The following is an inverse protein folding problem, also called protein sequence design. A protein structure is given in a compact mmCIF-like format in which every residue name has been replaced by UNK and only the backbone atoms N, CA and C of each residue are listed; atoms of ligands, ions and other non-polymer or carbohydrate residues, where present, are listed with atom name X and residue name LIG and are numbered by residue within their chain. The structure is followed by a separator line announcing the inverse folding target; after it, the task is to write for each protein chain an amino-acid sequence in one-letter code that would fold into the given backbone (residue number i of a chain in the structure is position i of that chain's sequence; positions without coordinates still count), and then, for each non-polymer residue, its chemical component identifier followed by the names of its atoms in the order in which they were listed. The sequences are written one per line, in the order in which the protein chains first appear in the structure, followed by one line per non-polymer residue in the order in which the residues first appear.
data_IF_847312728245
#
_entry.id   IF_847312728245
#
_cell.length_a   1.000
_cell.length_b   1.000
_cell.length_c   1.000
_cell.angle_alpha   90.00
_cell.angle_beta   90.00
_cell.angle_gamma   90.00
#
_symmetry.space_group_name_H-M   'P 1'
#
loop_
_entity.id
_entity.type
_entity.pdbx_description
1 polymer ?
#
# COMPACT_ATOMS: atom_id res chain seq x y z
N UNK A 1 18.53 18.45 -6.82
CA UNK A 1 19.53 17.15 -6.37
C UNK A 1 18.57 16.55 -5.15
N UNK A 2 17.79 15.37 -5.47
CA UNK A 2 17.24 14.46 -5.22
C UNK A 2 17.49 13.89 -3.57
N UNK A 3 17.09 14.27 -2.81
CA UNK A 3 17.47 14.47 -1.23
C UNK A 3 16.74 13.56 -0.50
N UNK A 4 15.56 13.68 -0.79
CA UNK A 4 14.15 12.47 -0.26
C UNK A 4 13.18 12.14 -0.96
N UNK A 5 12.43 11.31 -0.40
CA UNK A 5 11.20 10.78 -1.15
C UNK A 5 10.08 11.56 -2.11
N UNK A 6 10.38 13.17 -1.11
CA UNK A 6 9.07 13.91 -2.02
C UNK A 6 10.12 14.44 -3.43
N UNK A 7 11.23 14.68 -3.40
CA UNK A 7 12.29 15.45 -4.43
C UNK A 7 12.46 13.97 -5.56
N UNK A 8 12.12 12.82 -5.55
CA UNK A 8 12.44 12.10 -6.60
C UNK A 8 10.38 12.27 -7.17
N UNK A 9 9.36 12.33 -6.10
CA UNK A 9 8.18 11.96 -6.78
C UNK A 9 8.22 13.72 -7.80
N UNK A 10 8.66 14.57 -7.74
CA UNK A 10 8.46 15.95 -8.24
C UNK A 10 8.88 15.53 -9.98
N UNK A 11 9.73 14.58 -10.34
CA UNK A 11 10.69 14.36 -11.29
C UNK A 11 9.51 13.33 -11.90
N UNK A 12 8.58 12.30 -11.55
CA UNK A 12 8.00 11.73 -11.81
C UNK A 12 6.12 11.88 -12.19
N UNK A 13 6.23 12.93 -12.04
CA UNK A 13 4.54 14.03 -12.03
C UNK A 13 3.72 14.20 -13.73
N UNK A 14 4.90 13.94 -14.71
CA UNK A 14 4.50 14.70 -15.96
C UNK A 14 4.40 13.51 -16.91
N UNK A 15 3.11 13.17 -17.00
CA UNK A 15 2.47 12.90 -18.65
C UNK A 15 1.24 11.94 -18.30
N UNK A 16 0.25 12.26 -19.95
CA UNK A 16 -0.67 11.53 -19.93
C UNK A 16 -1.94 11.79 -19.45
N UNK A 17 -2.99 12.56 -21.07
CA UNK A 17 -4.20 12.95 -20.41
C UNK A 17 -5.10 11.76 -20.86
N UNK A 18 -6.12 11.99 -20.77
CA UNK A 18 -7.22 10.89 -21.17
C UNK A 18 -8.53 11.32 -21.31
N UNK A 19 -9.36 10.22 -22.30
CA UNK A 19 -10.42 10.20 -22.69
C UNK A 19 -11.17 9.28 -22.11
N UNK A 20 -12.93 9.44 -22.08
CA UNK A 20 -14.01 8.53 -21.39
C UNK A 20 -15.22 8.06 -21.83
N UNK A 21 -15.74 7.32 -21.00
CA UNK A 21 -17.01 7.19 -21.00
C UNK A 21 -17.93 6.23 -20.59
N UNK A 22 -19.11 6.83 -19.69
CA UNK A 22 -20.22 5.96 -19.89
C UNK A 22 -20.21 4.73 -18.31
N UNK A 23 -21.42 5.04 -17.65
CA UNK A 23 -22.18 4.07 -16.48
C UNK A 23 -23.60 3.69 -16.89
N UNK A 24 -24.06 2.91 -16.04
CA UNK A 24 -25.10 1.95 -16.03
C UNK A 24 -25.54 1.44 -14.50
N UNK A 25 -26.89 1.63 -13.95
CA UNK A 25 -26.80 0.99 -12.39
C UNK A 25 -27.44 0.00 -12.32
N UNK A 26 -27.76 -1.02 -11.38
CA UNK A 26 -28.43 -1.78 -10.70
C UNK A 26 -28.19 -1.58 -9.39
N UNK A 27 -29.49 -2.21 -8.49
CA UNK A 27 -30.06 -1.85 -6.89
C UNK A 27 -29.80 -3.45 -6.36
N UNK A 28 -29.65 -3.44 -4.91
CA UNK A 28 -29.72 -2.64 -3.69
C UNK A 28 -29.51 -3.99 -2.61
N UNK A 29 -28.78 -3.40 -1.35
CA UNK A 29 -29.08 -4.23 -0.30
C UNK A 29 -28.36 -3.70 1.17
N UNK A 30 -28.58 -2.90 1.96
CA UNK A 30 -28.78 -2.22 3.24
C UNK A 30 -27.31 -2.30 4.12
N UNK A 31 -26.77 -1.40 4.03
CA UNK A 31 -26.27 -1.03 4.49
C UNK A 31 -26.38 0.85 4.49
N UNK A 32 -25.84 1.57 5.43
CA UNK A 32 -26.14 3.14 5.71
C UNK A 32 -25.58 3.10 4.19
N UNK A 33 -26.08 3.83 3.30
CA UNK A 33 -26.04 4.56 2.08
C UNK A 33 -25.42 5.78 2.07
N UNK A 34 -24.44 5.98 1.35
CA UNK A 34 -23.70 7.60 1.28
C UNK A 34 -25.03 8.40 1.16
N UNK A 35 -24.85 9.41 1.89
CA UNK A 35 -25.47 10.71 1.70
C UNK A 35 -24.78 11.81 0.52
N UNK A 36 -26.13 12.19 0.26
CA UNK A 36 -25.92 13.15 -0.63
C UNK A 36 -25.02 14.23 -0.37
N UNK A 37 -24.77 14.86 1.04
CA UNK A 37 -23.94 15.89 1.43
C UNK A 37 -22.42 15.10 1.45
N UNK A 38 -22.17 13.99 1.52
CA UNK A 38 -21.24 13.41 1.55
C UNK A 38 -20.51 12.79 0.60
N UNK A 39 -21.08 12.60 -0.82
CA UNK A 39 -20.75 12.77 -2.13
C UNK A 39 -20.61 14.06 -2.91
N UNK A 40 -21.40 14.90 -2.38
CA UNK A 40 -20.48 16.73 -2.60
C UNK A 40 -19.57 17.40 -1.91
N UNK A 41 -19.38 16.13 -0.60
CA UNK A 41 -18.29 16.83 0.23
C UNK A 41 -16.94 15.71 -0.82
N UNK A 42 -17.11 14.78 -1.54
CA UNK A 42 -16.63 14.17 -2.12
C UNK A 42 -15.85 14.77 -3.13
N UNK A 43 -16.72 15.29 -4.17
CA UNK A 43 -16.32 15.58 -5.60
C UNK A 43 -16.39 17.16 -5.57
N UNK A 44 -16.64 17.91 -4.41
CA UNK A 44 -15.61 19.37 -4.21
C UNK A 44 -14.40 19.16 -3.76
N UNK A 45 -14.10 18.35 -2.62
CA UNK A 45 -13.08 17.99 -2.39
C UNK A 45 -11.83 17.39 -3.40
N UNK A 46 -12.46 16.71 -4.05
CA UNK A 46 -11.74 16.21 -5.33
C UNK A 46 -11.10 16.97 -6.25
N UNK A 47 -11.88 17.69 -6.96
CA UNK A 47 -11.77 18.76 -7.48
C UNK A 47 -11.27 20.22 -7.54
N UNK A 48 -10.89 20.64 -5.87
CA UNK A 48 -10.01 21.57 -5.48
C UNK A 48 -8.29 21.10 -4.63
N UNK A 49 -8.50 20.02 -4.86
CA UNK A 49 -6.92 19.21 -4.52
C UNK A 49 -6.32 18.82 -5.76
N UNK A 50 -7.22 18.39 -7.30
CA UNK A 50 -6.33 18.20 -8.12
C UNK A 50 -6.67 16.55 -8.48
N UNK A 51 -8.17 16.50 -8.50
CA UNK A 51 -8.12 14.92 -8.63
C UNK A 51 -8.32 14.87 -10.38
N UNK A 52 -7.55 13.42 -10.48
CA UNK A 52 -7.69 12.97 -12.20
C UNK A 52 -9.15 12.16 -11.92
N UNK A 53 -9.02 11.50 -11.22
CA UNK A 53 -10.70 10.59 -11.07
C UNK A 53 -11.18 10.53 -9.89
N UNK A 54 -12.20 10.02 -9.96
CA UNK A 54 -12.55 9.46 -7.83
C UNK A 54 -14.11 8.26 -8.30
N UNK A 55 -13.76 7.24 -7.18
CA UNK A 55 -15.14 6.95 -7.40
C UNK A 55 -15.61 6.32 -5.91
N UNK A 56 -16.93 6.60 -5.91
CA UNK A 56 -17.62 5.14 -4.34
C UNK A 56 -18.47 4.22 -4.59
N UNK A 57 -17.89 3.58 -3.33
CA UNK A 57 -18.82 2.06 -3.96
C UNK A 57 -19.75 2.21 -2.36
N UNK A 58 -20.62 1.46 -2.60
CA UNK A 58 -21.36 0.64 -1.02
C UNK A 58 -21.29 -0.93 -1.56
N UNK A 59 -21.02 -1.90 -0.98
CA UNK A 59 -20.57 -3.27 -1.33
C UNK A 59 -20.19 -3.57 -2.82
N UNK A 60 -20.66 -4.10 -3.68
CA UNK A 60 -20.40 -4.30 -5.08
C UNK A 60 -20.73 -3.11 -5.67
N UNK A 61 -21.50 -2.42 -5.60
CA UNK A 61 -22.11 -1.05 -6.49
C UNK A 61 -21.50 0.19 -6.63
N UNK A 62 -20.98 0.87 -7.69
CA UNK A 62 -20.53 2.06 -7.73
C UNK A 62 -21.85 3.01 -7.53
N UNK A 63 -21.60 3.99 -6.47
CA UNK A 63 -22.46 4.46 -5.93
C UNK A 63 -22.53 6.05 -6.89
N UNK A 64 -21.09 6.78 -6.75
CA UNK A 64 -20.81 8.07 -7.68
C UNK A 64 -19.44 7.73 -8.24
N UNK A 65 -19.28 9.04 -9.08
CA UNK A 65 -17.86 8.76 -9.77
C UNK A 65 -17.53 9.56 -10.98
N UNK A 66 -16.48 10.03 -10.77
CA UNK A 66 -15.68 11.21 -11.97
C UNK A 66 -14.76 10.63 -12.97
N UNK A 67 -14.65 10.40 -13.72
CA UNK A 67 -13.24 10.24 -14.74
C UNK A 67 -12.68 8.91 -14.23
N UNK A 68 -13.64 7.89 -13.61
CA UNK A 68 -13.56 7.02 -13.17
C UNK A 68 -12.58 5.53 -14.35
N UNK A 69 -12.47 5.40 -15.29
CA UNK A 69 -11.67 5.23 -16.50
C UNK A 69 -10.07 6.17 -16.47
N UNK A 70 -9.92 7.22 -15.26
CA UNK A 70 -8.72 7.83 -15.33
C UNK A 70 -7.62 6.59 -15.61
N UNK A 71 -6.95 6.86 -15.52
CA UNK A 71 -5.41 5.54 -14.87
C UNK A 71 -4.20 6.40 -15.17
N UNK A 72 -3.14 5.89 -13.70
CA UNK A 72 -1.97 6.58 -13.46
C UNK A 72 -1.13 5.87 -12.57
N UNK A 73 -0.23 5.98 -12.19
CA UNK A 73 0.83 5.15 -11.23
C UNK A 73 -0.29 5.24 -10.17
N UNK A 74 -0.29 4.02 -9.22
CA UNK A 74 -0.43 4.66 -8.01
C UNK A 74 0.19 4.23 -6.87
N UNK A 75 1.99 4.61 -7.30
CA UNK A 75 2.77 4.86 -6.09
C UNK A 75 2.97 4.08 -4.88
N UNK A 76 3.15 4.30 -3.36
CA UNK A 76 3.16 3.27 -2.75
C UNK A 76 1.92 2.97 -2.75
N UNK A 77 0.84 2.57 -3.57
CA UNK A 77 -0.42 1.76 -3.02
C UNK A 77 0.02 0.35 -3.77
N UNK A 78 1.23 0.36 -4.54
CA UNK A 78 1.93 -0.95 -5.18
C UNK A 78 2.44 -1.29 -3.97
N UNK A 79 2.50 -1.15 -2.51
CA UNK A 79 2.99 -1.87 -1.45
C UNK A 79 1.91 -2.89 -0.72
N UNK A 80 0.60 -2.52 -1.04
CA UNK A 80 -0.72 -3.17 -0.70
C UNK A 80 -0.78 -4.33 -1.56
N UNK A 81 -0.39 -4.38 -2.70
CA UNK A 81 -0.27 -5.71 -4.08
C UNK A 81 0.71 -6.49 -3.51
N UNK A 82 1.86 -5.94 -3.51
CA UNK A 82 3.29 -6.67 -2.75
C UNK A 82 2.99 -6.98 -0.87
N UNK A 83 2.04 -6.84 -0.42
CA UNK A 83 1.29 -7.56 0.88
C UNK A 83 0.68 -8.46 0.24
N UNK A 84 -0.57 -8.64 -0.86
CA UNK A 84 -1.41 -9.56 -1.14
C UNK A 84 -0.27 -10.64 -1.74
N UNK A 85 0.57 -10.26 -2.46
CA UNK A 85 1.54 -11.44 -2.68
C UNK A 85 2.51 -12.73 -1.93
N UNK A 86 2.79 -11.93 -0.49
CA UNK A 86 3.17 -12.21 0.84
C UNK A 86 1.75 -13.09 1.17
N UNK A 87 0.86 -12.31 1.39
CA UNK A 87 -0.58 -13.15 1.86
C UNK A 87 -0.62 -14.58 1.26
N UNK A 88 -0.98 -14.30 -0.25
CA UNK A 88 -0.94 -15.32 -1.16
C UNK A 88 0.00 -16.67 -1.16
N UNK A 89 1.13 -16.30 -0.74
CA UNK A 89 2.44 -16.98 -0.63
C UNK A 89 2.34 -17.53 1.10
N UNK A 90 1.82 -16.67 1.91
CA UNK A 90 1.67 -17.31 3.21
C UNK A 90 0.50 -18.83 2.70
N UNK A 91 -0.59 -18.28 2.37
CA UNK A 91 -2.07 -19.26 2.54
C UNK A 91 -1.58 -20.50 1.54
N UNK A 92 -0.71 -20.38 0.77
CA UNK A 92 0.26 -21.96 -0.21
C UNK A 92 1.16 -22.47 0.70
N UNK A 93 1.89 -21.98 1.95
CA UNK A 93 2.40 -22.25 2.70
C UNK A 93 4.02 -22.16 2.59
N UNK A 94 4.44 -21.74 1.90
CA UNK A 94 5.91 -21.52 1.68
C UNK A 94 6.58 -19.90 2.11
N UNK A 95 5.81 -19.06 2.39
CA UNK A 95 6.30 -17.99 3.29
C UNK A 95 5.80 -17.66 4.59
N UNK A 96 6.47 -17.70 5.40
CA UNK A 96 6.12 -17.39 6.80
C UNK A 96 6.40 -16.04 7.20
N UNK A 97 5.12 -15.44 7.71
CA UNK A 97 6.14 -13.47 8.92
C UNK A 97 6.96 -14.08 9.46
N UNK A 98 7.19 -14.74 10.21
CA UNK A 98 8.59 -14.98 11.02
C UNK A 98 9.37 -15.74 11.00
N UNK A 99 9.26 -16.33 9.46
CA UNK A 99 11.32 -16.66 8.82
C UNK A 99 11.81 -15.68 9.09
N UNK A 100 13.56 -16.25 9.05
CA UNK A 100 14.64 -15.08 9.19
C UNK A 100 14.76 -14.85 7.24
N UNK A 101 14.95 -13.87 6.92
CA UNK A 101 14.96 -13.36 6.02
C UNK A 101 16.55 -14.30 5.29
N UNK A 102 16.97 -14.08 5.83
CA UNK A 102 18.35 -14.74 5.88
C UNK A 102 18.29 -16.58 5.62
N UNK A 103 17.54 -17.12 6.00
CA UNK A 103 16.97 -18.37 5.71
C UNK A 103 17.15 -18.85 3.90
N UNK A 104 16.49 -17.28 3.23
CA UNK A 104 16.48 -17.35 1.83
C UNK A 104 17.79 -17.06 1.33
N UNK A 105 18.20 -15.67 2.31
CA UNK A 105 19.13 -14.69 2.08
C UNK A 105 20.51 -15.43 2.40
N UNK A 106 21.28 -16.38 2.17
CA UNK A 106 22.69 -16.95 2.64
C UNK A 106 23.45 -15.82 3.45
N UNK A 107 23.68 -14.84 2.05
CA UNK A 107 24.34 -13.35 2.51
C UNK A 107 24.13 -12.64 3.58
N UNK A 108 23.19 -12.98 4.32
CA UNK A 108 23.12 -11.93 5.72
C UNK A 108 22.85 -13.18 7.07
N UNK A 109 23.57 -14.22 7.00
CA UNK A 109 23.08 -15.48 7.77
C UNK A 109 24.26 -15.06 9.00
N UNK A 110 25.57 -14.91 8.76
CA UNK A 110 26.68 -14.32 9.40
C UNK A 110 26.82 -12.79 10.38
N UNK A 111 26.01 -12.20 9.37
CA UNK A 111 25.87 -10.31 9.84
C UNK A 111 25.10 -10.42 11.43
N UNK A 112 25.39 -10.35 12.35
CA UNK A 112 24.94 -10.21 13.64
C UNK A 112 23.88 -9.32 13.95
N UNK A 113 22.55 -8.51 12.88
CA UNK A 113 22.08 -7.60 13.04
C UNK A 113 20.65 -7.84 11.89
N UNK A 114 21.47 -8.58 10.40
CA UNK A 114 20.57 -8.85 9.18
C UNK A 114 19.81 -10.44 9.32
N UNK A 115 20.72 -10.76 10.28
CA UNK A 115 20.54 -12.37 10.17
C UNK A 115 19.11 -12.81 11.25
N UNK A 116 18.63 -11.81 12.13
CA UNK A 116 17.50 -11.55 12.73
C UNK A 116 16.48 -10.80 12.39
N UNK A 117 16.40 -10.26 10.75
CA UNK A 117 14.90 -9.94 9.93
C UNK A 117 14.63 -10.64 9.90
N UNK A 118 13.10 -10.41 10.22
CA UNK A 118 11.92 -11.44 9.63
C UNK A 118 11.52 -10.70 8.55
N UNK A 119 10.45 -11.71 7.37
CA UNK A 119 9.05 -11.39 6.80
C UNK A 119 8.42 -10.32 7.16
N UNK A 120 8.08 -10.40 8.70
CA UNK A 120 7.10 -9.85 9.55
C UNK A 120 7.67 -8.21 9.23
N UNK A 121 8.80 -8.22 9.76
CA UNK A 121 9.78 -6.57 9.96
C UNK A 121 9.89 -6.23 9.02
N UNK A 122 10.10 -6.75 7.37
CA UNK A 122 9.72 -5.89 6.14
C UNK A 122 8.65 -5.51 5.90
N UNK A 123 7.25 -6.56 5.90
CA UNK A 123 6.39 -5.44 6.23
C UNK A 123 5.44 -4.61 6.98
N UNK A 124 6.44 -4.46 8.19
CA UNK A 124 5.92 -3.46 8.80
C UNK A 124 6.98 -2.56 9.03
N UNK A 125 8.26 -2.42 8.25
CA UNK A 125 9.47 -1.80 7.72
C UNK A 125 9.84 -1.27 9.25
N UNK A 126 9.88 -2.09 9.90
CA UNK A 126 10.82 -2.13 10.69
C UNK A 126 12.11 -2.81 11.35
N UNK A 127 12.44 -3.31 10.24
CA UNK A 127 13.79 -4.47 9.88
C UNK A 127 14.65 -3.92 10.57
N UNK A 128 15.44 -2.04 10.62
CA UNK A 128 16.36 -1.56 10.94
C UNK A 128 17.43 -1.41 9.44
N UNK A 129 16.69 -1.82 8.43
CA UNK A 129 17.29 -0.91 7.11
C UNK A 129 17.19 0.09 7.02
N UNK A 130 18.35 0.73 6.13
CA UNK A 130 17.39 2.36 6.08
C UNK A 130 17.15 2.15 5.00
N UNK A 131 15.80 3.34 4.88
CA UNK A 131 15.16 3.51 3.91
C UNK A 131 15.10 3.04 2.32
N UNK A 132 16.36 3.67 1.76
CA UNK A 132 16.88 3.31 0.28
C UNK A 132 16.37 3.71 -0.49
N UNK A 133 16.00 5.13 -0.67
CA UNK A 133 15.54 5.96 -1.55
C UNK A 133 16.77 6.44 -2.47
N UNK A 134 18.21 6.82 -2.26
CA UNK A 134 19.07 7.10 -2.83
C UNK A 134 19.36 5.77 -3.56
N UNK A 135 19.79 4.55 -3.03
CA UNK A 135 20.18 3.32 -3.85
C UNK A 135 18.91 2.71 -4.67
N UNK A 136 18.07 2.87 -4.08
CA UNK A 136 16.55 2.01 -5.07
C UNK A 136 16.05 3.05 -5.79
N UNK A 137 15.91 4.69 -5.81
CA UNK A 137 15.08 5.55 -6.75
C UNK A 137 16.04 5.92 -7.43
N UNK A 138 16.53 6.84 -6.98
CA UNK A 138 17.79 7.81 -7.80
C UNK A 138 18.79 7.43 -8.41
N UNK A 139 19.12 6.33 -8.01
CA UNK A 139 20.56 5.27 -8.74
C UNK A 139 19.69 4.52 -9.94
N UNK A 140 18.37 4.18 -9.86
CA UNK A 140 17.90 3.72 -10.88
C UNK A 140 18.51 2.29 -11.11
N UNK A 141 19.42 1.54 -10.44
CA UNK A 141 19.89 0.10 -10.21
C UNK A 141 19.41 -0.96 -11.42
N UNK A 142 20.02 -1.62 -11.76
CA UNK A 142 19.73 -2.88 -13.14
C UNK A 142 19.17 -3.86 -12.25
N UNK A 143 19.48 -4.12 -11.30
CA UNK A 143 19.20 -5.24 -10.14
C UNK A 143 18.69 -4.23 -9.22
N UNK A 144 16.94 -4.38 -8.96
CA UNK A 144 16.85 -3.83 -7.27
C UNK A 144 16.81 -4.80 -5.94
N UNK A 145 16.90 -6.15 -6.17
CA UNK A 145 17.03 -6.96 -5.35
C UNK A 145 18.44 -6.98 -4.74
N UNK A 146 19.25 -7.39 -5.79
CA UNK A 146 21.05 -7.12 -5.00
C UNK A 146 21.02 -5.81 -4.39
N UNK A 147 20.73 -4.50 -5.24
CA UNK A 147 20.89 -3.26 -4.19
C UNK A 147 19.98 -3.22 -3.40
N UNK A 148 18.85 -4.05 -3.17
CA UNK A 148 18.34 -3.82 -1.69
C UNK A 148 19.23 -4.92 -0.63
N UNK A 149 19.87 -6.05 -1.06
CA UNK A 149 20.51 -7.03 -0.50
C UNK A 149 22.07 -5.83 0.34
N UNK A 150 22.18 -4.90 -0.81
CA UNK A 150 23.52 -4.30 -0.29
C UNK A 150 23.12 -3.31 0.75
N UNK A 151 21.77 -2.98 1.21
CA UNK A 151 21.52 -1.90 1.88
C UNK A 151 21.67 -2.17 4.14
N UNK A 152 22.25 -0.90 3.88
CA UNK A 152 22.71 -0.74 5.52
C UNK A 152 22.08 -0.73 6.49
N UNK A 153 22.22 -2.20 7.79
CA UNK A 153 21.34 -1.58 8.63
C UNK A 153 21.80 -0.46 9.97
N UNK A 154 20.89 0.61 10.17
CA UNK A 154 21.24 1.96 10.59
C UNK A 154 20.15 1.64 12.18
N UNK A 155 19.32 0.46 12.42
CA UNK A 155 18.57 0.74 13.78
C UNK A 155 18.59 -0.91 13.90
N UNK A 156 18.57 -1.41 15.40
CA UNK A 156 18.14 -2.23 15.34
C UNK A 156 17.08 -2.55 14.96
N UNK A 157 16.65 -4.19 14.66
CA UNK A 157 15.72 -4.52 13.78
C UNK A 157 14.56 -4.36 14.80
N UNK A 158 13.13 -4.30 14.87
CA UNK A 158 12.13 -4.14 15.54
C UNK A 158 11.82 -3.03 16.33
N UNK A 159 12.69 -1.75 16.21
CA UNK A 159 13.08 -0.59 16.93
C UNK A 159 12.65 1.06 16.20
N UNK A 160 12.60 0.97 15.46
CA UNK A 160 12.37 2.10 14.50
C UNK A 160 11.43 1.38 13.24
N UNK A 161 10.05 2.58 12.76
CA UNK A 161 9.60 2.41 11.61
C UNK A 161 10.54 3.77 10.93
N UNK A 162 10.99 3.26 9.53
CA UNK A 162 11.71 3.19 8.52
C UNK A 162 11.09 3.13 7.06
N UNK A 163 10.07 4.20 6.56
CA UNK A 163 9.09 4.04 5.24
C UNK A 163 9.99 4.27 4.48
N UNK A 164 10.51 3.51 3.65
CA UNK A 164 11.11 3.20 2.35
C UNK A 164 11.12 1.91 0.96
N UNK A 165 11.77 2.28 0.01
CA UNK A 165 11.52 1.08 -0.84
C UNK A 165 12.64 -0.31 -0.40
N UNK A 166 13.75 0.14 0.72
CA UNK A 166 13.76 -1.05 0.94
C UNK A 166 13.58 -2.40 1.46
N UNK A 167 12.91 -2.14 2.87
CA UNK A 167 12.16 -3.31 2.51
C UNK A 167 11.64 -4.26 1.62
N UNK A 168 11.10 -3.37 0.66
CA UNK A 168 10.22 -3.68 -0.27
C UNK A 168 10.74 -4.48 -1.26
N UNK A 169 11.53 -3.85 -1.84
CA UNK A 169 12.60 -4.58 -2.82
C UNK A 169 13.02 -5.77 -2.36
N UNK A 170 13.81 -5.67 -1.22
CA UNK A 170 14.31 -7.10 -0.51
C UNK A 170 13.09 -7.86 -0.29
N UNK A 171 11.83 -8.20 -0.33
CA UNK A 171 10.64 -8.61 0.08
C UNK A 171 10.59 -9.54 -0.89
N UNK A 172 10.71 -8.65 -2.46
CA UNK A 172 10.81 -9.06 -4.03
C UNK A 172 11.77 -10.07 -4.03
N UNK A 173 12.93 -10.00 -3.47
CA UNK A 173 14.44 -10.60 -3.70
C UNK A 173 14.28 -12.06 -3.05
N UNK A 174 13.07 -11.72 -1.81
CA UNK A 174 13.35 -13.21 -1.19
C UNK A 174 11.85 -14.09 -1.11
N UNK A 175 10.96 -13.65 -2.30
CA UNK A 175 10.45 -14.06 -2.98
C UNK A 175 10.81 -14.84 -4.36
N UNK A 176 11.61 -13.81 -4.97
CA UNK A 176 11.90 -14.55 -6.42
C UNK A 176 13.11 -15.53 -5.94
N UNK A 177 14.05 -15.85 -5.26
CA UNK A 177 14.73 -16.97 -5.11
C UNK A 177 13.40 -18.12 -4.61
N UNK A 178 13.00 -17.83 -3.70
CA UNK A 178 11.66 -19.22 -3.21
C UNK A 178 10.93 -19.82 -4.29
N UNK A 179 10.41 -19.01 -5.11
CA UNK A 179 9.97 -18.88 -6.30
C UNK A 179 10.69 -19.75 -7.59
N UNK A 180 12.32 -19.26 -7.86
CA UNK A 180 12.73 -19.62 -8.81
C UNK A 180 13.32 -21.49 -7.79
N UNK A 181 13.42 -21.20 -6.47
CA UNK A 181 13.42 -23.29 -6.67
C UNK A 181 11.74 -24.56 -6.69
N UNK A 182 11.07 -23.44 -6.89
CA UNK A 182 9.90 -23.55 -7.07
C UNK A 182 9.80 -23.97 -9.31
N UNK A 183 10.55 -22.78 -9.78
CA UNK A 183 10.40 -23.48 -11.10
C UNK A 183 9.48 -21.94 -11.36
N UNK A 184 9.49 -21.02 -10.99
CA UNK A 184 8.30 -20.14 -10.99
C UNK A 184 8.93 -18.69 -10.95
N UNK A 185 8.91 -17.84 -12.34
CA UNK A 185 9.51 -16.41 -12.15
C UNK A 185 8.16 -15.24 -11.48
N UNK A 186 8.86 -14.78 -10.71
CA UNK A 186 7.93 -13.68 -9.86
C UNK A 186 6.78 -12.39 -10.38
N UNK A 187 7.09 -12.22 -11.92
CA UNK A 187 6.34 -11.82 -12.82
C UNK A 187 5.42 -12.71 -12.93
N UNK A 188 5.11 -14.20 -12.97
CA UNK A 188 4.37 -15.30 -13.25
C UNK A 188 3.36 -15.26 -12.27
N UNK A 189 4.19 -15.23 -11.07
CA UNK A 189 3.22 -15.45 -9.44
C UNK A 189 2.79 -14.38 -9.29
N UNK A 190 3.14 -13.10 -9.55
CA UNK A 190 2.15 -12.11 -9.49
C UNK A 190 1.11 -11.69 -10.30
N UNK A 191 1.18 -12.22 -11.44
CA UNK A 191 -0.01 -12.31 -12.38
C UNK A 191 -1.10 -13.79 -12.10
N UNK A 192 -0.61 -14.86 -11.32
CA UNK A 192 -1.41 -15.69 -11.49
C UNK A 192 -2.14 -15.57 -9.94
N UNK A 193 -1.09 -15.37 -8.86
CA UNK A 193 -1.71 -15.30 -7.61
C UNK A 193 -2.21 -13.90 -6.85
N UNK A 194 -2.33 -12.43 -7.62
CA UNK A 194 -2.58 -11.36 -7.30
C UNK A 194 -3.50 -10.69 -8.36
N UNK A 195 -3.04 -10.08 -9.57
CA UNK A 195 -3.31 -9.75 -10.30
C UNK A 195 -4.54 -10.04 -10.77
N UNK A 196 -4.69 -11.23 -11.48
CA UNK A 196 -5.76 -11.86 -11.87
C UNK A 196 -7.03 -12.05 -11.11
N UNK A 197 -6.57 -12.81 -9.98
CA UNK A 197 -7.28 -13.04 -9.07
C UNK A 197 -8.11 -11.47 -8.70
N UNK A 198 -7.63 -10.29 -8.11
CA UNK A 198 -8.08 -9.08 -7.66
C UNK A 198 -8.55 -8.53 -8.96
N UNK A 199 -8.48 -8.91 -10.27
CA UNK A 199 -8.94 -8.21 -11.77
C UNK A 199 -7.96 -6.76 -11.80
N UNK A 200 -6.90 -6.71 -11.41
CA UNK A 200 -6.05 -6.00 -11.77
C UNK A 200 -5.21 -6.41 -13.09
N UNK A 201 -4.98 -5.27 -14.28
CA UNK A 201 -4.51 -5.32 -15.72
C UNK A 201 -3.12 -5.82 -15.31
N UNK A 202 -2.45 -6.38 -16.10
CA UNK A 202 -0.56 -7.60 -16.30
C UNK A 202 0.01 -6.26 -16.31
N UNK A 203 0.02 -5.65 -17.53
CA UNK A 203 0.81 -4.97 -18.48
C UNK A 203 1.72 -3.66 -18.28
N UNK A 204 1.42 -3.32 -16.72
CA UNK A 204 1.51 -1.96 -16.39
C UNK A 204 2.47 -2.09 -15.04
N UNK A 205 3.24 -2.72 -14.43
CA UNK A 205 3.86 -2.80 -13.46
C UNK A 205 5.45 -2.63 -13.73
N UNK A 206 5.88 -1.87 -13.36
CA UNK A 206 7.62 -1.31 -13.43
C UNK A 206 8.48 -2.40 -12.90
N UNK A 207 9.52 -2.77 -14.07
CA UNK A 207 10.42 -3.81 -13.42
C UNK A 207 11.61 -3.26 -13.68
N UNK A 208 12.82 -3.93 -13.15
CA UNK A 208 13.96 -3.69 -13.24
C UNK A 208 14.64 -4.10 -14.63
N UNK A 209 15.77 -3.85 -15.02
CA UNK A 209 16.51 -4.57 -16.14
C UNK A 209 16.48 -5.56 -16.17
N UNK A 210 15.95 -6.35 -15.36
CA UNK A 210 15.95 -7.89 -14.99
C UNK A 210 15.01 -8.23 -15.02
N UNK A 211 13.96 -7.40 -15.20
CA UNK A 211 12.45 -7.93 -15.62
C UNK A 211 11.70 -8.29 -13.82
N UNK A 212 12.37 -7.77 -12.83
CA UNK A 212 12.06 -7.78 -11.60
C UNK A 212 10.97 -6.56 -11.08
N UNK A 213 9.50 -7.53 -10.81
CA UNK A 213 8.75 -6.23 -10.48
C UNK A 213 9.10 -5.38 -9.29
N UNK A 214 8.66 -4.06 -9.25
CA UNK A 214 9.01 -3.39 -7.75
C UNK A 214 8.23 -3.27 -6.98
N UNK A 215 8.72 -3.81 -5.54
CA UNK A 215 7.16 -3.65 -4.46
C UNK A 215 7.03 -2.66 -4.24
N UNK A 216 8.15 -1.40 -4.05
CA UNK A 216 7.51 -0.12 -2.82
C UNK A 216 7.04 0.58 -4.23
N UNK A 217 7.00 0.56 -5.43
CA UNK A 217 6.42 1.75 -6.27
C UNK A 217 6.36 0.85 -7.64
N UNK A 218 5.13 0.72 -8.38
CA UNK A 218 5.36 0.35 -10.01
C UNK A 218 4.40 0.12 -10.96
N UNK A 219 3.18 -0.15 -10.17
CA UNK A 219 2.03 -0.29 -10.24
C UNK A 219 1.34 1.37 -11.74
N UNK A 220 0.80 0.50 -12.50
CA UNK A 220 -0.38 1.78 -13.23
C UNK A 220 -1.76 1.65 -13.15
N UNK A 221 -2.59 2.01 -12.20
CA UNK A 221 -3.96 1.08 -11.82
C UNK A 221 -4.81 2.72 -12.84
N UNK A 222 -6.37 2.39 -12.87
CA UNK A 222 -7.38 2.86 -12.91
C UNK A 222 -8.21 3.03 -11.63
N UNK A 223 -8.96 3.86 -11.75
CA UNK A 223 -9.79 4.46 -10.29
C UNK A 223 -10.91 2.68 -10.27
N UNK A 224 -11.69 2.29 -11.19
CA UNK A 224 -11.90 0.88 -11.30
C UNK A 224 -11.52 0.01 -10.69
N UNK A 225 -9.98 -0.29 -11.14
CA UNK A 225 -9.08 -1.43 -10.55
C UNK A 225 -8.55 -1.04 -8.78
N UNK A 226 -8.19 0.42 -8.70
CA UNK A 226 -8.33 0.76 -7.11
C UNK A 226 -9.47 0.35 -6.31
N UNK A 227 -10.56 0.80 -6.89
CA UNK A 227 -12.03 0.11 -6.05
C UNK A 227 -12.16 -1.75 -6.07
N UNK A 228 -11.52 -2.26 -7.09
CA UNK A 228 -11.47 -3.62 -6.96
C UNK A 228 -10.19 -4.06 -5.92
N UNK A 229 -9.35 -3.71 -5.60
CA UNK A 229 -8.34 -3.83 -4.78
C UNK A 229 -8.63 -3.72 -3.29
N UNK A 230 -9.44 -2.47 -3.00
CA UNK A 230 -10.11 -1.97 -1.94
C UNK A 230 -11.11 -3.37 -1.65
N UNK A 231 -11.91 -3.30 -2.46
CA UNK A 231 -12.94 -4.41 -1.73
C UNK A 231 -12.48 -6.02 -1.48
N UNK A 232 -11.31 -6.10 -2.34
CA UNK A 232 -10.46 -7.25 -1.88
C UNK A 232 -10.07 -7.23 -0.51
N UNK A 233 -9.27 -5.85 0.08
CA UNK A 233 -8.41 -5.81 1.13
C UNK A 233 -9.59 -5.53 1.95
N UNK A 234 -10.63 -4.76 1.84
CA UNK A 234 -12.16 -4.44 2.96
C UNK A 234 -12.51 -6.53 3.43
N UNK A 235 -12.86 -6.90 2.39
CA UNK A 235 -13.28 -8.58 2.57
C UNK A 235 -12.32 -9.21 3.68
N UNK A 236 -10.79 -8.80 3.33
CA UNK A 236 -9.83 -9.79 4.31
C UNK A 236 -9.19 -9.24 5.64
N UNK A 237 -9.85 -7.69 5.73
CA UNK A 237 -10.10 -7.35 7.10
C UNK A 237 -11.43 -7.72 8.17
N UNK A 238 -12.35 -7.58 7.07
CA UNK A 238 -13.47 -8.59 7.65
C UNK A 238 -13.96 -9.72 7.93
N UNK A 239 -12.48 -10.45 7.43
CA UNK A 239 -12.39 -11.47 7.81
C UNK A 239 -12.33 -13.13 7.41
N UNK A 240 -12.92 -12.60 5.92
CA UNK A 240 -13.49 -13.13 4.98
C UNK A 240 -12.58 -13.80 4.07
N UNK A 241 -12.12 -14.69 3.74
CA UNK A 241 -11.30 -15.15 2.38
C UNK A 241 -12.26 -15.02 1.31
N UNK A 242 -11.17 -14.45 0.45
CA UNK A 242 -11.86 -13.91 -1.30
C UNK A 242 -10.43 -13.73 -2.40
N UNK A 243 -10.58 -13.85 -3.35
CA UNK A 243 -9.68 -13.49 -4.56
C UNK A 243 -8.64 -14.68 -4.11
N UNK A 244 -8.64 -15.99 -3.75
CA UNK A 244 -7.53 -17.03 -3.66
C UNK A 244 -6.71 -16.44 -2.89
N UNK A 245 -7.39 -15.66 -1.53
CA UNK A 245 -6.08 -14.96 -0.13
C UNK A 245 -7.29 -15.64 1.38
N UNK A 246 -6.47 -16.05 1.78
CA UNK A 246 -7.15 -16.34 3.01
C UNK A 246 -6.76 -14.96 4.09
N UNK A 247 -8.02 -14.72 4.93
CA UNK A 247 -8.25 -13.39 5.21
C UNK A 247 -7.47 -13.89 6.47
N UNK A 248 -7.02 -15.12 7.48
CA UNK A 248 -5.64 -15.07 8.64
C UNK A 248 -4.74 -15.13 8.26
N UNK A 249 -4.41 -15.25 7.11
CA UNK A 249 -2.51 -14.56 6.31
C UNK A 249 -2.65 -13.90 6.06
N UNK A 250 -3.82 -13.22 5.75
CA UNK A 250 -3.69 -11.48 5.11
C UNK A 250 -3.46 -11.09 6.71
N UNK A 251 -4.30 -11.34 7.63
CA UNK A 251 -4.38 -10.92 9.06
C UNK A 251 -2.92 -10.85 9.78
N UNK A 252 -1.99 -12.41 9.23
CA UNK A 252 -0.65 -12.22 9.84
C UNK A 252 0.29 -11.23 8.93
N UNK A 253 0.22 -11.71 7.84
CA UNK A 253 0.92 -10.40 7.20
C UNK A 253 1.02 -8.75 7.45
N UNK A 254 -0.09 -8.35 7.57
CA UNK A 254 -0.19 -7.02 7.40
C UNK A 254 -0.53 -6.17 8.82
N UNK A 255 -0.08 -7.20 9.58
CA UNK A 255 -0.28 -6.77 11.07
C UNK A 255 0.63 -6.07 11.60
N UNK A 256 0.28 -5.20 11.85
CA UNK A 256 1.22 -3.63 12.81
C UNK A 256 2.29 -4.03 13.45
N UNK A 257 3.27 -3.31 13.78
CA UNK A 257 4.10 -3.45 15.17
C UNK A 257 3.63 -2.23 15.96
N UNK A 258 4.37 -2.80 17.19
CA UNK A 258 4.18 -1.80 18.16
C UNK A 258 4.55 -0.66 18.28
N UNK A 259 6.18 -0.37 17.47
CA UNK A 259 6.56 0.68 17.10
C UNK A 259 5.38 1.42 16.25
N UNK A 260 5.18 1.22 15.11
CA UNK A 260 4.03 2.10 14.46
C UNK A 260 2.57 1.18 13.94
N UNK A 261 1.57 1.52 15.18
CA UNK A 261 0.54 0.46 15.25
C UNK A 261 0.04 0.73 14.09
N UNK A 262 0.05 2.14 13.27
CA UNK A 262 -0.75 2.45 11.67
C UNK A 262 -0.47 1.93 10.87
N UNK A 263 0.84 1.08 11.07
CA UNK A 263 1.07 0.95 9.20
C UNK A 263 1.29 -0.58 9.86
N UNK A 264 1.54 -1.70 8.39
CA UNK A 264 2.01 -2.87 8.22
C UNK A 264 1.22 -3.78 6.65
N UNK A 265 1.95 -4.06 6.26
CA UNK A 265 1.06 -4.59 4.75
C UNK A 265 1.12 -3.69 3.57
N UNK A 266 1.75 -2.44 3.85
CA UNK A 266 0.98 -1.25 3.07
C UNK A 266 -0.23 -0.60 3.38
N UNK A 267 -0.93 -1.28 4.46
CA UNK A 267 -2.20 -0.43 4.94
C UNK A 267 -1.84 0.50 6.02
N UNK A 268 -2.29 1.54 6.07
CA UNK A 268 -2.48 2.80 6.79
C UNK A 268 -3.75 2.50 7.90
N UNK A 269 -3.42 2.20 9.09
CA UNK A 269 -5.04 1.90 10.39
C UNK A 269 -5.29 3.21 11.18
N UNK A 270 -6.79 3.29 11.34
CA UNK A 270 -7.34 4.32 12.37
C UNK A 270 -7.30 3.64 13.31
N UNK A 271 -7.30 2.93 13.82
CA UNK A 271 -7.06 2.21 15.15
C UNK A 271 -6.89 2.67 16.52
N UNK A 272 -6.10 4.11 16.71
CA UNK A 272 -5.69 4.80 17.88
C UNK A 272 -7.02 6.05 17.56
N UNK A 273 -7.93 6.39 16.50
CA UNK A 273 -8.62 7.14 17.03
C UNK A 273 -9.21 7.76 17.99
N UNK A 274 -9.63 6.47 18.44
CA UNK A 274 -10.90 6.92 19.77
C UNK A 274 -9.92 6.65 20.91
N UNK A 275 -8.81 6.81 20.88
CA UNK A 275 -7.90 6.62 22.38
C UNK A 275 -7.56 8.67 22.71
N UNK A 276 -7.91 8.77 24.15
CA UNK A 276 -7.66 9.69 24.55
C UNK A 276 -6.38 10.40 24.24
N UNK A 277 -6.43 11.73 23.81
CA UNK A 277 -5.03 12.15 23.20
C UNK A 277 -4.77 11.76 21.55
N UNK A 278 -5.48 11.18 20.99
CA UNK A 278 -5.51 10.68 19.61
C UNK A 278 -5.36 12.17 18.78
N UNK A 279 -4.30 11.70 17.68
CA UNK A 279 -3.88 13.43 16.96
C UNK A 279 -4.41 12.70 15.46
N UNK A 280 -5.15 13.47 14.57
CA UNK A 280 -4.87 13.36 13.38
C UNK A 280 -3.86 13.81 12.41
N UNK A 281 -3.72 13.13 11.53
CA UNK A 281 -2.06 13.31 10.90
C UNK A 281 -2.16 12.87 8.97
N UNK A 282 -1.31 14.04 8.93
CA UNK A 282 -1.29 13.62 7.25
C UNK A 282 0.14 12.72 7.23
N UNK A 283 -0.28 11.80 6.98
CA UNK A 283 0.57 10.32 6.91
C UNK A 283 1.69 10.96 5.50
N UNK A 284 1.71 11.42 4.52
CA UNK A 284 3.01 11.78 4.09
C UNK A 284 4.13 12.79 4.50
N UNK A 285 3.53 13.78 5.72
CA UNK A 285 4.27 14.47 6.19
C UNK A 285 5.16 13.98 6.72
N UNK A 286 5.12 12.73 7.66
CA UNK A 286 5.34 12.34 8.65
C UNK A 286 6.12 10.75 8.47
N UNK A 287 6.42 11.30 7.33
CA UNK A 287 7.00 9.50 7.00
C UNK A 287 8.74 9.40 6.30
N UNK A 288 8.86 10.75 6.45
CA UNK A 288 10.31 11.17 5.19
C UNK A 288 11.33 11.09 6.51
N UNK A 289 11.22 11.56 7.74
CA UNK A 289 12.11 11.55 8.67
C UNK A 289 11.18 10.43 9.75
N UNK A 290 12.02 9.62 10.69
CA UNK A 290 11.37 8.86 11.60
C UNK A 290 10.82 9.53 12.31
N UNK A 291 10.29 8.94 13.36
CA UNK A 291 9.49 9.48 14.64
C UNK A 291 9.11 8.80 15.76
N UNK A 292 9.36 8.96 16.83
CA UNK A 292 9.47 7.83 18.03
C UNK A 292 7.80 7.54 17.78
N UNK A 293 8.11 5.97 18.66
CA UNK A 293 7.06 5.22 18.87
C UNK A 293 5.88 5.85 19.63
N UNK A 294 6.43 6.80 20.52
CA UNK A 294 5.51 7.55 21.26
C UNK A 294 4.36 8.34 20.40
N UNK A 295 4.81 9.18 18.99
CA UNK A 295 4.24 9.59 18.03
C UNK A 295 3.17 8.88 17.36
N UNK A 296 3.61 7.55 16.53
CA UNK A 296 3.20 6.56 15.84
C UNK A 296 1.68 6.08 17.70
N UNK A 297 2.03 5.94 18.48
CA UNK A 297 0.89 5.51 19.32
C UNK A 297 -0.20 6.29 19.99
N UNK A 298 -0.17 7.90 19.38
CA UNK A 298 -1.16 8.37 19.37
C UNK A 298 -1.41 9.31 17.95
N UNK A 299 -0.88 8.84 16.86
CA UNK A 299 -1.40 9.33 15.76
C UNK A 299 -2.49 8.21 14.85
N UNK A 300 -3.30 8.76 15.02
CA UNK A 300 -4.51 8.49 13.37
C UNK A 300 -4.80 8.77 12.11
N UNK A 301 -5.42 8.43 11.23
CA UNK A 301 -6.38 8.94 10.27
C UNK A 301 -6.62 9.91 10.18
N UNK A 302 -8.06 9.83 10.92
CA UNK A 302 -8.78 10.72 11.48
C UNK A 302 -9.38 10.64 12.61
N UNK A 303 -9.70 11.58 13.86
CA UNK A 303 -10.22 11.25 14.92
C UNK A 303 -11.95 11.09 14.92
N UNK A 304 -12.50 12.05 13.91
CA UNK A 304 -13.68 12.10 13.37
C UNK A 304 -14.25 10.61 12.06
N UNK A 305 -13.45 9.70 12.66
CA UNK A 305 -13.60 8.48 11.57
C UNK A 305 -13.52 7.34 12.42
N UNK A 306 -14.44 6.35 12.20
CA UNK A 306 -14.33 5.46 12.94
C UNK A 306 -13.37 4.22 12.89
N UNK A 307 -12.55 3.51 14.41
CA UNK A 307 -11.20 2.94 13.92
C UNK A 307 -10.99 1.78 13.06
N UNK A 308 -11.94 1.46 12.59
CA UNK A 308 -11.84 0.13 11.24
C UNK A 308 -11.21 0.88 9.67
N UNK A 309 -11.38 2.17 10.02
CA UNK A 309 -10.97 2.98 8.82
C UNK A 309 -9.77 2.61 8.55
N UNK A 310 -9.37 1.88 7.48
CA UNK A 310 -8.30 1.87 6.42
C UNK A 310 -7.94 2.35 5.10
N UNK A 311 -6.77 3.34 4.84
CA UNK A 311 -6.61 3.70 4.17
C UNK A 311 -5.24 2.85 2.86
N UNK A 312 -5.33 3.38 1.52
CA UNK A 312 -4.00 2.99 0.78
C UNK A 312 -3.23 3.99 0.23
N UNK A 313 -2.24 4.54 1.04
CA UNK A 313 -1.72 5.92 0.51
C UNK A 313 -0.32 5.90 -0.64
N UNK A 314 -1.25 6.11 -1.56
CA UNK A 314 -0.04 6.98 -2.98
C UNK A 314 0.09 8.49 -3.07
N UNK A 315 1.64 8.39 -2.65
CA UNK A 315 2.10 10.16 -3.02
C UNK A 315 1.33 11.17 -4.58
N UNK A 316 1.67 12.01 -4.08
CA UNK A 316 0.37 12.70 -5.13
C UNK A 316 -1.45 13.05 -4.40
N UNK A 317 -1.61 12.32 -3.60
CA UNK A 317 -3.20 12.14 -3.39
C UNK A 317 -3.36 11.35 -3.63
N UNK A 318 -2.64 10.07 -4.10
CA UNK A 318 -3.68 8.76 -4.40
C UNK A 318 -4.03 8.18 -3.34
N UNK A 319 -5.50 7.95 -3.11
CA UNK A 319 -6.29 7.04 -2.19
C UNK A 319 -6.80 6.13 -2.70
N UNK A 320 -6.46 4.98 -1.45
CA UNK A 320 -7.77 3.85 -0.84
C UNK A 320 -8.39 4.30 0.09
N UNK A 321 -9.73 4.98 0.38
CA UNK A 321 -10.15 4.80 1.70
C UNK A 321 -11.30 3.23 2.21
N UNK A 322 -11.24 2.46 2.97
CA UNK A 322 -12.01 1.75 3.08
C UNK A 322 -12.38 1.48 5.16
N UNK A 323 -13.93 1.24 5.00
CA UNK A 323 -14.56 1.34 6.52
C UNK A 323 -15.24 -0.05 6.27
N UNK A 324 -14.62 -1.62 5.97
CA UNK A 324 -14.78 -2.77 6.43
C UNK A 324 -16.08 -3.06 7.01
N UNK A 325 -16.27 -2.28 7.74
CA UNK A 325 -17.40 -2.82 8.51
C UNK A 325 -18.78 -2.42 8.37
N UNK A 326 -18.56 -0.78 7.30
CA UNK A 326 -19.65 -0.45 6.54
C UNK A 326 -19.73 -0.48 5.05
N UNK A 327 -19.13 -1.85 4.85
CA UNK A 327 -18.42 -2.01 3.29
C UNK A 327 -18.52 -0.76 2.48
N UNK A 328 -18.07 0.14 2.73
CA UNK A 328 -17.99 1.30 1.86
C UNK A 328 -16.16 1.48 1.37
N UNK A 329 -15.82 2.20 0.41
CA UNK A 329 -14.78 2.50 0.12
C UNK A 329 -14.93 3.57 -0.97
N UNK A 330 -13.69 4.39 -1.38
CA UNK A 330 -13.31 5.57 -1.84
C UNK A 330 -12.31 4.80 -2.45
N UNK A 331 -11.72 5.20 -4.14
CA UNK A 331 -10.94 5.46 -4.79
C UNK A 331 -10.11 6.77 -5.22
N UNK A 332 -9.46 7.19 -5.63
CA UNK A 332 -8.74 8.04 -6.08
C UNK A 332 -8.06 8.70 -6.87
N UNK A 333 -7.70 8.64 -7.49
CA UNK A 333 -6.10 9.31 -8.70
C UNK A 333 -5.82 10.83 -8.45
N UNK A 334 -4.85 11.43 -7.46
CA UNK A 334 -4.73 12.82 -7.91
C UNK A 334 -3.79 13.13 -8.47
N UNK A 335 -3.26 14.66 -9.13
CA UNK A 335 -2.04 14.80 -9.42
C UNK A 335 -1.17 16.06 -8.42
N UNK A 336 -1.84 15.74 -7.59
CA UNK A 336 -1.28 17.16 -6.40
C UNK A 336 -0.35 16.60 -4.98
N UNK A 337 0.43 17.21 -4.51
CA UNK A 337 0.83 17.13 -3.46
C UNK A 337 0.38 18.19 -2.84
N UNK A 338 -0.68 18.86 -2.67
CA UNK A 338 -2.11 19.80 -1.97
C UNK A 338 -2.64 19.03 -1.57
N UNK A 339 -2.75 17.89 -1.73
CA UNK A 339 -3.64 16.98 -1.21
C UNK A 339 -3.72 16.98 0.38
N UNK A 340 -5.18 16.75 1.23
CA UNK A 340 -5.56 17.10 2.59
C UNK A 340 -6.16 15.74 2.95
N UNK A 341 -6.14 14.58 3.89
CA UNK A 341 -6.63 13.62 4.04
C UNK A 341 -7.45 14.36 4.97
N UNK A 342 -7.50 15.02 6.13
CA UNK A 342 -8.28 15.72 6.66
C UNK A 342 -9.56 16.92 6.24
N UNK A 343 -9.27 17.07 5.10
CA UNK A 343 -10.20 17.91 4.48
C UNK A 343 -11.22 17.28 4.01
N UNK A 344 -11.21 16.16 3.22
CA UNK A 344 -11.88 14.35 2.93
C UNK A 344 -12.76 14.61 4.53
N UNK A 345 -11.67 13.81 5.02
CA UNK A 345 -12.16 12.76 6.14
C UNK A 345 -12.88 13.45 7.10
N UNK A 346 -13.11 14.25 7.29
CA UNK A 346 -13.56 15.55 8.04
C UNK A 346 -15.10 15.47 7.62
N UNK A 347 -15.57 15.57 6.89
CA UNK A 347 -17.03 15.49 5.63
C UNK A 347 -17.53 14.40 5.27
N UNK A 348 -16.79 13.30 5.25
CA UNK A 348 -17.40 12.35 5.22
C UNK A 348 -17.75 11.17 5.89
#
# INVERSE_FOLDING_TARGET
MIRNRRDFLKLAGLAAASAGSGCMPGFTGGASSWSARELDAMKSVAGSHGARGWAAWQGNRQIAGWQDGSRGPSFSITKAIAALAATRAAGEGWLDPYERVSDTIPEWRTDPVKSRITVLMLLQQVSGLEAGVIPLYRNQPSDKGRAALGLRCVDSPGTVFRYGPGHWELLAEVMRRKLSHKGETLPAYMNRGVMRPVGLSHWNWRSDRGNNPYFSTGTQLDISELGRLGRTISRLLAGRDCDGFSADAFARMTRPSSVNPMFGGGLWRNTRAARTGAISIQVERNIDDPRPGSFWNQACLSTRQPPDLVALIGSGGRRVYLWPDQDRRIARLGSSTSWSDAALLSRI
#
